data_IF_600587203741
#
_entry.id   IF_600587203741
#
_cell.length_a   1.000
_cell.length_b   1.000
_cell.length_c   1.000
_cell.angle_alpha   90.00
_cell.angle_beta   90.00
_cell.angle_gamma   90.00
#
_symmetry.space_group_name_H-M   'P 1'
#
loop_
_entity.id
_entity.type
_entity.pdbx_description
1 polymer ?
#
# COMPACT_ATOMS: atom_id res chain seq x y z
N UNK A 1 21.36 12.94 -20.05
CA UNK A 1 21.88 13.71 -20.81
C UNK A 1 20.70 14.76 -21.62
N UNK A 2 20.09 16.01 -21.88
CA UNK A 2 19.50 16.59 -22.26
C UNK A 2 20.18 16.87 -23.85
N UNK A 3 19.25 16.20 -25.08
CA UNK A 3 19.44 16.89 -26.34
C UNK A 3 21.53 16.36 -26.31
N UNK A 4 21.98 15.89 -25.98
CA UNK A 4 23.24 15.27 -26.91
C UNK A 4 24.20 15.68 -25.00
N UNK A 5 23.99 16.24 -24.74
CA UNK A 5 24.50 17.66 -23.73
C UNK A 5 23.98 16.87 -22.55
N UNK A 6 25.41 16.58 -21.21
CA UNK A 6 25.71 16.19 -20.32
C UNK A 6 25.94 17.45 -19.45
N UNK A 7 24.71 17.15 -18.37
CA UNK A 7 24.73 17.91 -16.97
C UNK A 7 25.55 17.30 -15.76
N UNK A 8 26.04 18.07 -15.11
CA UNK A 8 26.78 17.44 -13.92
C UNK A 8 26.94 18.90 -12.99
N UNK A 9 27.41 18.63 -11.74
CA UNK A 9 27.38 19.47 -10.35
C UNK A 9 28.96 19.71 -10.25
N UNK A 10 29.06 21.03 -10.41
CA UNK A 10 30.78 21.09 -10.26
C UNK A 10 31.20 22.08 -9.82
N UNK A 11 32.07 22.63 -9.22
CA UNK A 11 32.68 23.36 -8.69
C UNK A 11 34.21 23.98 -8.79
N UNK A 12 33.91 25.17 -9.84
CA UNK A 12 35.49 25.78 -10.48
C UNK A 12 35.99 26.83 -9.19
N UNK A 13 36.21 26.92 -8.23
CA UNK A 13 36.66 27.12 -7.17
C UNK A 13 36.63 29.10 -7.07
N UNK A 14 35.40 29.35 -7.62
CA UNK A 14 35.01 30.81 -7.42
C UNK A 14 33.75 31.28 -7.24
N UNK A 15 32.33 29.86 -7.39
CA UNK A 15 30.87 30.34 -7.16
C UNK A 15 30.71 28.90 -6.51
N UNK A 16 31.52 27.85 -5.89
CA UNK A 16 31.19 26.30 -5.09
C UNK A 16 30.68 25.68 -6.34
N UNK A 17 29.87 24.94 -5.71
CA UNK A 17 29.32 23.54 -6.83
C UNK A 17 27.65 24.48 -7.56
N UNK A 18 27.76 24.47 -8.54
CA UNK A 18 26.65 25.10 -9.20
C UNK A 18 26.36 24.10 -10.83
N UNK A 19 25.33 24.14 -11.13
CA UNK A 19 24.90 23.52 -12.42
C UNK A 19 25.88 23.84 -13.31
N UNK A 20 26.38 23.15 -14.21
CA UNK A 20 27.42 22.62 -15.29
C UNK A 20 26.73 21.93 -16.41
N UNK A 21 27.18 22.02 -17.67
CA UNK A 21 27.13 21.20 -19.04
C UNK A 21 28.51 21.16 -19.46
N UNK A 22 28.12 20.31 -20.12
CA UNK A 22 29.34 19.70 -21.20
C UNK A 22 28.85 18.97 -22.65
N UNK A 23 29.09 19.45 -23.99
CA UNK A 23 29.09 18.52 -25.08
C UNK A 23 30.14 17.48 -25.39
N UNK A 24 31.24 17.65 -24.60
CA UNK A 24 32.44 16.84 -24.50
C UNK A 24 33.88 17.44 -24.73
N UNK A 25 33.78 18.32 -24.72
CA UNK A 25 34.39 19.43 -25.58
C UNK A 25 35.06 20.51 -24.19
N UNK A 26 36.17 20.93 -24.18
CA UNK A 26 36.16 22.19 -23.11
C UNK A 26 35.87 23.94 -23.43
N UNK A 27 36.21 23.88 -24.44
CA UNK A 27 35.16 25.04 -24.76
C UNK A 27 33.64 24.74 -24.43
N UNK A 28 32.64 23.81 -24.83
CA UNK A 28 31.71 23.56 -24.35
C UNK A 28 31.30 22.93 -22.58
N UNK A 29 32.05 22.83 -22.29
CA UNK A 29 32.00 22.49 -20.81
C UNK A 29 31.73 24.05 -19.88
N UNK A 30 30.64 24.61 -20.24
CA UNK A 30 30.51 26.01 -18.78
C UNK A 30 29.17 25.80 -17.91
N UNK A 31 28.99 26.54 -16.82
CA UNK A 31 28.80 26.84 -16.39
C UNK A 31 27.08 27.01 -16.90
N UNK A 32 26.06 26.91 -16.30
CA UNK A 32 24.92 27.15 -17.00
C UNK A 32 24.05 28.11 -16.72
N UNK A 33 24.31 28.56 -14.89
CA UNK A 33 23.80 29.71 -14.00
C UNK A 33 24.54 29.12 -12.91
N UNK A 34 24.59 30.13 -12.33
CA UNK A 34 25.22 31.00 -10.89
C UNK A 34 24.22 31.01 -10.26
N UNK A 35 23.22 30.00 -9.46
CA UNK A 35 22.02 30.13 -8.91
C UNK A 35 22.01 30.96 -7.65
N UNK A 36 22.88 30.38 -7.01
CA UNK A 36 23.23 31.42 -5.81
C UNK A 36 24.00 32.83 -5.88
N UNK A 37 24.10 33.61 -5.90
CA UNK A 37 24.52 34.73 -6.29
C UNK A 37 25.56 35.51 -5.03
N UNK A 38 25.57 34.90 -4.33
CA UNK A 38 26.11 35.14 -2.93
C UNK A 38 27.56 34.50 -2.90
N UNK A 39 28.32 34.26 -1.32
CA UNK A 39 30.09 33.84 -1.14
C UNK A 39 29.40 32.68 -0.59
N UNK A 40 28.17 31.58 -0.97
CA UNK A 40 27.67 30.50 -1.02
C UNK A 40 27.41 29.43 -2.65
N UNK A 41 26.81 28.34 -2.38
CA UNK A 41 26.62 27.55 -3.80
C UNK A 41 25.42 26.83 -3.71
N UNK A 42 24.39 26.79 -4.92
CA UNK A 42 23.26 26.30 -5.02
C UNK A 42 23.61 24.78 -5.10
N UNK A 43 24.18 23.90 -4.98
CA UNK A 43 24.36 22.66 -5.06
C UNK A 43 23.49 21.75 -5.37
N UNK A 44 23.38 22.13 -6.87
CA UNK A 44 22.42 21.14 -7.28
C UNK A 44 22.34 19.75 -6.93
N UNK A 45 21.54 18.89 -6.98
CA UNK A 45 21.08 17.74 -6.46
C UNK A 45 20.15 16.61 -7.68
N UNK A 46 20.05 15.73 -7.72
CA UNK A 46 18.97 14.73 -8.19
C UNK A 46 18.68 14.91 -9.49
N UNK A 47 19.56 15.87 -10.59
CA UNK A 47 19.34 15.56 -11.96
C UNK A 47 19.15 14.83 -12.38
N UNK A 48 17.48 15.05 -12.86
CA UNK A 48 16.40 14.24 -13.46
C UNK A 48 16.05 14.43 -15.06
N UNK A 49 16.04 14.48 -16.23
CA UNK A 49 15.43 14.85 -17.30
C UNK A 49 14.08 13.96 -17.76
N UNK A 50 12.86 15.44 -17.76
CA UNK A 50 11.53 15.00 -18.13
C UNK A 50 11.52 15.75 -19.55
N UNK A 51 11.20 14.94 -20.29
CA UNK A 51 10.35 15.75 -21.54
C UNK A 51 11.91 16.80 -22.27
N UNK A 52 12.62 16.54 -21.81
CA UNK A 52 13.97 17.46 -22.48
C UNK A 52 13.96 18.72 -21.76
N UNK A 53 13.39 18.30 -20.28
CA UNK A 53 14.05 19.73 -19.50
C UNK A 53 14.34 18.88 -18.17
N UNK A 54 15.80 19.35 -17.75
CA UNK A 54 16.74 19.09 -16.87
C UNK A 54 15.78 19.50 -15.17
N UNK A 55 15.17 19.00 -14.64
CA UNK A 55 14.81 18.95 -13.02
C UNK A 55 16.46 17.82 -11.55
N UNK A 56 15.72 19.35 -11.29
CA UNK A 56 17.21 19.39 -9.91
C UNK A 56 16.28 19.78 -8.68
N UNK A 57 17.48 19.91 -7.40
CA UNK A 57 16.77 20.19 -6.32
C UNK A 57 18.08 21.45 -6.20
N UNK A 58 17.87 22.44 -5.78
CA UNK A 58 18.66 23.81 -5.68
C UNK A 58 18.29 24.83 -4.74
N UNK A 59 19.55 25.47 -3.95
CA UNK A 59 18.97 26.71 -2.85
C UNK A 59 19.66 27.88 -3.86
N UNK A 60 18.99 28.63 -3.75
CA UNK A 60 19.24 30.31 -4.52
C UNK A 60 19.74 31.16 -3.12
N UNK A 61 19.76 30.70 -1.78
CA UNK A 61 20.12 31.34 -0.67
C UNK A 61 19.25 32.67 0.29
N UNK A 62 17.82 32.56 -0.53
CA UNK A 62 17.00 32.89 -0.27
C UNK A 62 15.58 32.19 -0.16
N UNK A 63 15.51 31.23 -1.01
CA UNK A 63 13.95 30.37 -0.65
C UNK A 63 14.43 29.05 -0.26
N UNK A 64 15.38 28.50 0.19
CA UNK A 64 16.15 27.48 0.46
C UNK A 64 16.07 26.50 -0.38
N UNK A 65 16.49 24.81 -0.38
CA UNK A 65 16.61 24.30 -1.21
C UNK A 65 15.24 23.97 -1.98
N UNK A 66 14.92 23.69 -3.35
CA UNK A 66 13.57 24.17 -3.98
C UNK A 66 13.69 23.30 -5.38
N UNK A 67 12.27 22.97 -5.79
CA UNK A 67 12.77 22.34 -7.14
C UNK A 67 13.24 23.11 -8.50
N UNK A 68 13.91 22.78 -8.69
CA UNK A 68 14.66 23.80 -10.06
C UNK A 68 14.24 22.92 -11.62
N UNK A 69 14.25 23.53 -12.66
CA UNK A 69 14.35 23.44 -14.11
C UNK A 69 15.21 24.29 -14.81
N UNK A 70 15.33 23.45 -16.35
CA UNK A 70 16.16 23.91 -16.88
C UNK A 70 16.68 23.23 -18.15
N UNK A 71 16.37 24.44 -19.29
CA UNK A 71 16.77 24.22 -20.66
C UNK A 71 18.40 24.41 -21.18
N UNK A 72 18.75 24.18 -20.37
CA UNK A 72 20.06 24.68 -20.34
C UNK A 72 20.81 25.75 -20.89
N UNK A 73 20.05 26.84 -20.65
CA UNK A 73 20.28 28.40 -20.56
C UNK A 73 19.73 29.05 -19.10
N UNK A 74 20.71 30.46 -19.10
CA UNK A 74 20.37 30.94 -17.66
C UNK A 74 19.29 31.26 -17.84
N UNK A 75 18.06 31.70 -18.61
CA UNK A 75 17.27 32.44 -18.70
C UNK A 75 15.82 31.42 -18.31
N UNK A 76 16.29 30.00 -19.28
CA UNK A 76 15.46 28.82 -18.78
C UNK A 76 16.13 27.74 -17.68
N UNK A 77 16.51 28.54 -16.69
CA UNK A 77 17.60 27.55 -15.43
C UNK A 77 16.41 28.69 -14.34
N UNK A 78 15.56 27.81 -13.97
CA UNK A 78 14.38 28.60 -13.15
C UNK A 78 13.97 27.99 -11.77
N UNK A 79 13.36 28.20 -10.57
CA UNK A 79 12.62 27.80 -9.99
C UNK A 79 11.42 27.37 -11.02
N UNK A 80 10.35 26.32 -10.27
CA UNK A 80 9.69 25.34 -10.63
C UNK A 80 8.38 25.74 -9.69
N UNK A 81 8.64 25.56 -8.49
CA UNK A 81 7.80 26.34 -6.95
C UNK A 81 8.59 26.61 -6.15
N UNK A 82 7.81 27.36 -5.52
CA UNK A 82 8.59 27.56 -3.88
C UNK A 82 7.62 27.34 -2.93
N UNK A 83 7.87 25.77 -2.92
CA UNK A 83 7.15 24.67 -2.36
C UNK A 83 6.65 25.15 -0.68
N UNK A 84 7.86 25.23 -0.03
CA UNK A 84 8.43 25.48 1.56
C UNK A 84 8.96 27.38 1.48
N UNK A 85 8.33 28.38 1.36
CA UNK A 85 8.49 29.41 1.54
C UNK A 85 9.31 29.94 2.71
N UNK A 86 10.65 30.81 2.56
CA UNK A 86 11.83 31.49 2.86
C UNK A 86 13.03 29.98 2.91
N UNK A 87 14.12 30.29 4.25
CA UNK A 87 15.70 29.98 3.67
C UNK A 87 15.50 28.60 4.11
N UNK A 88 14.94 27.75 4.53
CA UNK A 88 14.66 26.31 4.91
C UNK A 88 14.33 25.46 3.53
N UNK A 89 13.16 25.92 2.99
CA UNK A 89 13.39 25.18 1.63
C UNK A 89 11.84 23.64 1.49
N UNK A 90 11.73 23.08 0.83
CA UNK A 90 11.08 22.00 0.89
C UNK A 90 11.80 21.10 0.90
N UNK A 91 13.34 20.74 0.43
CA UNK A 91 14.81 19.56 0.46
C UNK A 91 13.91 18.68 -0.58
N UNK A 92 13.43 19.21 -1.83
CA UNK A 92 12.87 17.86 -2.62
C UNK A 92 14.34 16.71 -3.18
N UNK A 93 13.99 15.66 -2.94
CA UNK A 93 14.81 14.55 -3.23
C UNK A 93 14.06 13.53 -3.59
N UNK A 94 15.00 12.45 -4.65
CA UNK A 94 14.55 10.91 -5.00
C UNK A 94 13.77 11.19 -6.35
N UNK A 95 14.21 12.26 -7.23
CA UNK A 95 13.70 12.53 -8.26
C UNK A 95 13.48 11.84 -9.09
N UNK A 96 12.46 11.01 -9.68
CA UNK A 96 12.48 10.17 -10.63
C UNK A 96 11.26 10.64 -11.75
N UNK A 97 11.79 10.02 -13.02
CA UNK A 97 10.90 10.11 -13.87
C UNK A 97 9.87 9.13 -14.14
N UNK A 98 8.23 9.46 -14.40
CA UNK A 98 7.49 8.53 -14.65
C UNK A 98 6.34 8.65 -15.64
N UNK A 99 6.66 8.07 -16.57
CA UNK A 99 6.23 8.86 -18.19
C UNK A 99 6.62 10.23 -18.55
N UNK A 100 5.68 11.11 -18.20
CA UNK A 100 6.00 12.55 -18.88
C UNK A 100 5.88 13.21 -17.61
N UNK A 101 6.07 12.89 -15.93
CA UNK A 101 5.64 13.31 -15.11
C UNK A 101 7.15 13.27 -13.83
N UNK A 102 7.56 14.23 -13.52
CA UNK A 102 8.30 13.97 -12.53
C UNK A 102 7.90 13.86 -10.75
N UNK A 103 7.90 12.59 -10.41
CA UNK A 103 7.93 12.16 -8.84
C UNK A 103 9.04 12.79 -8.39
N UNK A 104 8.68 13.23 -6.63
CA UNK A 104 10.04 13.32 -6.11
C UNK A 104 9.37 12.97 -4.47
N UNK A 105 10.20 13.09 -3.21
CA UNK A 105 9.38 13.57 -2.00
C UNK A 105 10.30 14.80 -1.65
N UNK A 106 9.13 15.86 -1.15
CA UNK A 106 9.20 16.90 -0.64
C UNK A 106 8.04 17.52 0.90
N UNK A 107 9.06 18.37 1.35
CA UNK A 107 7.92 18.97 2.79
C UNK A 107 7.32 20.23 2.56
N UNK A 108 6.39 20.31 2.62
CA UNK A 108 5.79 21.92 2.70
C UNK A 108 5.39 22.58 3.83
N UNK A 109 6.47 21.99 4.76
CA UNK A 109 6.29 22.39 6.03
C UNK A 109 4.93 21.96 7.47
N UNK A 110 4.33 21.93 6.63
CA UNK A 110 2.65 20.91 7.55
C UNK A 110 2.54 19.65 7.40
N UNK A 111 3.01 18.55 6.54
CA UNK A 111 2.66 17.72 6.18
C UNK A 111 3.74 16.53 6.36
N UNK A 112 4.71 17.60 6.84
CA UNK A 112 6.53 16.53 6.55
C UNK A 112 6.93 15.89 5.20
N UNK A 113 7.78 15.05 5.11
CA UNK A 113 7.95 14.58 3.60
C UNK A 113 7.25 14.22 2.93
N UNK A 114 6.58 14.22 1.76
CA UNK A 114 5.50 13.75 1.37
C UNK A 114 5.85 13.18 -0.02
N UNK A 115 4.88 12.53 -0.81
CA UNK A 115 4.70 11.97 -2.47
C UNK A 115 4.41 13.46 -3.14
N UNK A 116 5.48 14.29 -3.90
CA UNK A 116 5.41 15.39 -4.90
C UNK A 116 5.03 14.89 -6.32
N UNK A 117 4.67 15.75 -7.52
CA UNK A 117 4.43 15.67 -8.61
C UNK A 117 4.95 16.79 -9.19
N UNK A 118 5.28 16.82 -10.94
CA UNK A 118 5.85 18.01 -11.16
C UNK A 118 5.24 17.71 -12.87
N UNK A 119 4.79 18.33 -13.79
CA UNK A 119 4.68 18.76 -14.73
C UNK A 119 5.63 19.76 -15.26
N UNK A 120 6.45 20.87 -14.56
CA UNK A 120 7.66 21.43 -14.64
C UNK A 120 6.87 22.56 -14.54
N UNK A 121 5.79 23.07 -14.47
CA UNK A 121 4.70 24.43 -13.77
C UNK A 121 4.50 24.17 -12.78
N UNK A 122 4.30 25.40 -11.91
CA UNK A 122 4.10 26.11 -10.82
C UNK A 122 2.66 25.30 -10.53
N UNK A 123 1.72 25.36 -11.40
CA UNK A 123 0.56 25.11 -11.17
C UNK A 123 0.00 23.93 -11.32
N UNK A 124 0.99 22.91 -11.87
CA UNK A 124 1.53 21.39 -12.24
C UNK A 124 2.17 20.71 -10.96
N UNK A 125 2.53 21.35 -9.88
CA UNK A 125 3.60 20.91 -8.95
C UNK A 125 2.66 21.22 -7.56
N UNK A 126 2.22 19.64 -7.55
CA UNK A 126 1.23 19.05 -6.21
C UNK A 126 1.62 18.20 -5.39
N UNK A 127 1.48 17.98 -4.12
CA UNK A 127 1.18 16.61 -3.56
C UNK A 127 0.64 16.09 -3.88
N UNK A 128 0.97 14.58 -4.13
CA UNK A 128 -0.29 13.89 -4.80
C UNK A 128 -0.77 13.01 -3.56
N UNK A 129 -0.56 12.59 -2.57
CA UNK A 129 -0.75 12.16 -1.17
C UNK A 129 0.11 12.48 -0.08
N UNK A 130 -1.01 12.33 1.56
CA UNK A 130 -0.30 12.94 2.94
C UNK A 130 -0.39 11.25 2.84
N UNK A 131 0.61 10.64 2.21
CA UNK A 131 0.55 9.06 3.02
C UNK A 131 0.58 8.73 4.24
N UNK A 132 1.16 9.89 5.10
CA UNK A 132 1.26 9.84 6.53
C UNK A 132 0.90 11.18 7.27
N UNK A 133 -0.50 11.45 7.73
CA UNK A 133 -1.54 12.41 7.86
C UNK A 133 -0.15 12.85 8.98
N UNK A 134 -0.01 14.50 9.05
CA UNK A 134 0.34 14.99 10.08
C UNK A 134 1.98 15.54 9.92
N UNK A 135 2.52 16.30 11.11
CA UNK A 135 3.51 16.84 10.25
C UNK A 135 4.87 15.68 10.88
N UNK A 136 4.96 14.79 10.60
CA UNK A 136 6.02 13.94 11.02
C UNK A 136 6.28 13.21 9.00
N UNK A 137 5.47 12.98 8.54
CA UNK A 137 5.50 12.97 6.86
C UNK A 137 5.61 11.09 6.61
N UNK A 138 5.81 11.02 5.38
CA UNK A 138 5.83 9.29 5.14
C UNK A 138 7.35 9.29 4.71
N UNK A 139 8.21 10.72 4.12
CA UNK A 139 9.68 9.82 3.84
C UNK A 139 9.18 9.31 2.89
N UNK A 140 8.81 9.21 1.26
CA UNK A 140 8.64 8.45 0.46
C UNK A 140 10.84 8.69 -0.22
N UNK A 141 11.40 7.42 -0.54
CA UNK A 141 12.43 7.19 -0.74
C UNK A 141 12.59 5.55 -1.75
N UNK A 142 13.70 5.75 -2.02
CA UNK A 142 14.21 4.25 -3.40
C UNK A 142 12.61 4.69 -4.58
N UNK A 143 12.07 5.93 -4.91
CA UNK A 143 11.56 5.43 -6.04
C UNK A 143 11.82 5.33 -7.52
N UNK A 144 11.02 4.39 -7.82
CA UNK A 144 11.49 3.40 -8.91
C UNK A 144 10.14 3.44 -10.34
N UNK A 145 10.43 3.87 -11.52
CA UNK A 145 9.40 3.63 -12.27
C UNK A 145 9.52 2.23 -12.96
N UNK A 146 8.12 1.32 -12.90
CA UNK A 146 8.04 0.33 -13.29
C UNK A 146 6.80 0.09 -14.44
N UNK A 147 7.02 0.30 -15.68
CA UNK A 147 6.06 0.23 -16.97
C UNK A 147 4.98 1.94 -16.71
N UNK A 148 6.00 2.61 -16.10
CA UNK A 148 5.09 3.85 -16.06
C UNK A 148 3.88 3.98 -14.47
N UNK A 149 4.29 2.91 -13.58
CA UNK A 149 3.81 3.46 -12.22
C UNK A 149 5.08 2.98 -11.24
N UNK A 150 4.92 3.99 -10.32
CA UNK A 150 5.97 4.53 -9.20
C UNK A 150 5.65 3.54 -8.68
N UNK A 151 6.84 2.65 -7.80
CA UNK A 151 6.79 1.85 -6.57
C UNK A 151 7.61 2.87 -5.56
N UNK A 152 7.73 2.85 -4.56
CA UNK A 152 8.62 3.46 -3.49
C UNK A 152 8.22 3.01 -2.55
N UNK A 153 8.85 3.45 -1.23
CA UNK A 153 8.91 3.03 0.62
C UNK A 153 8.28 4.16 0.97
N UNK A 154 7.58 4.03 1.72
CA UNK A 154 7.46 5.13 2.68
C UNK A 154 6.71 4.95 3.95
N UNK A 155 7.03 5.52 5.07
CA UNK A 155 6.71 5.12 6.46
C UNK A 155 5.16 5.19 6.07
N UNK A 156 4.34 3.96 6.88
CA UNK A 156 2.50 4.37 6.81
C UNK A 156 1.90 4.24 8.38
N UNK A 157 1.43 4.98 9.15
CA UNK A 157 0.41 4.47 10.12
C UNK A 157 0.42 3.20 10.92
N UNK A 158 0.49 2.82 11.87
CA UNK A 158 1.09 3.73 12.66
C UNK A 158 2.79 3.89 12.72
N UNK A 159 3.58 3.68 11.94
CA UNK A 159 4.62 4.26 11.74
C UNK A 159 5.77 2.95 10.90
N UNK A 160 4.96 1.84 9.96
CA UNK A 160 5.83 0.62 9.68
C UNK A 160 5.82 0.87 8.56
N UNK A 161 7.12 0.58 7.95
CA UNK A 161 7.54 0.71 6.63
C UNK A 161 6.65 -0.25 5.67
N UNK A 162 6.32 0.70 4.31
CA UNK A 162 5.70 0.46 3.61
C UNK A 162 6.06 0.27 2.48
N UNK A 163 6.00 -0.57 1.18
CA UNK A 163 5.74 -0.68 0.01
C UNK A 163 4.91 -0.40 -0.84
N UNK A 164 4.99 1.25 -1.40
CA UNK A 164 4.08 1.92 -1.78
C UNK A 164 4.05 1.99 -3.72
N UNK A 165 2.89 2.00 -4.02
CA UNK A 165 2.84 2.45 -5.64
C UNK A 165 1.51 3.80 -5.84
N UNK A 166 1.80 4.06 -6.84
CA UNK A 166 1.28 5.39 -7.11
C UNK A 166 1.21 5.54 -8.63
N UNK A 167 -0.25 6.00 -9.35
CA UNK A 167 -0.30 6.45 -10.67
C UNK A 167 -0.34 8.14 -11.02
N UNK A 168 -0.10 8.75 -9.91
CA UNK A 168 0.65 9.86 -9.64
C UNK A 168 -1.36 10.32 -9.48
N UNK A 169 -2.08 10.42 -8.85
CA UNK A 169 -3.51 10.06 -8.38
C UNK A 169 -3.05 10.31 -7.27
N UNK A 170 -4.69 10.98 -6.22
CA UNK A 170 -4.40 10.65 -4.92
C UNK A 170 -4.74 8.63 -4.18
N UNK A 171 -5.52 8.14 -5.34
CA UNK A 171 -6.70 7.51 -4.88
C UNK A 171 -5.65 6.22 -5.51
N UNK A 172 -5.11 6.48 -6.63
CA UNK A 172 -4.24 5.80 -7.08
C UNK A 172 -2.60 5.35 -6.06
N UNK A 173 -2.37 5.90 -5.36
CA UNK A 173 -1.54 6.28 -4.89
C UNK A 173 -1.83 4.98 -2.97
N UNK A 174 -1.31 4.36 -3.42
CA UNK A 174 -1.61 3.05 -2.51
C UNK A 174 -0.61 2.13 -1.85
N UNK A 175 -0.56 1.72 -0.42
CA UNK A 175 0.48 0.71 -0.04
C UNK A 175 0.32 -0.45 -0.33
N UNK A 176 1.16 -1.58 -0.75
CA UNK A 176 0.57 -2.94 -1.48
C UNK A 176 1.15 -3.74 -0.10
N UNK A 177 1.95 -3.09 0.99
CA UNK A 177 2.46 -4.19 1.57
C UNK A 177 3.42 -3.03 2.49
N UNK A 178 2.95 -3.23 4.04
CA UNK A 178 3.74 -2.88 5.26
C UNK A 178 5.08 -3.88 5.84
N UNK A 179 5.50 -3.25 6.40
CA UNK A 179 6.51 -4.63 7.41
C UNK A 179 6.81 -3.84 8.94
N UNK A 180 7.16 -4.74 9.40
CA UNK A 180 7.24 -4.12 10.85
C UNK A 180 8.25 -3.54 11.40
N UNK A 181 8.25 -2.24 12.12
CA UNK A 181 9.04 -1.16 12.47
C UNK A 181 10.22 -1.22 12.37
N UNK A 182 11.09 -1.52 11.25
CA UNK A 182 12.73 -0.55 10.89
C UNK A 182 12.73 0.93 11.55
N UNK A 183 13.51 1.03 12.27
CA UNK A 183 13.66 2.10 12.35
C UNK A 183 14.31 2.95 11.41
N UNK A 184 13.64 3.97 10.25
CA UNK A 184 13.83 5.28 9.61
C UNK A 184 15.66 4.94 9.71
N UNK A 185 16.40 4.45 8.94
CA UNK A 185 18.30 4.40 9.04
C UNK A 185 18.52 3.18 8.49
N UNK A 186 17.92 1.97 7.80
CA UNK A 186 18.65 0.65 7.51
C UNK A 186 18.82 0.84 6.15
N UNK A 187 19.82 -0.83 5.97
CA UNK A 187 20.59 -0.64 4.57
C UNK A 187 19.58 -0.36 3.63
N UNK A 188 20.04 0.25 2.38
CA UNK A 188 19.28 0.56 1.29
C UNK A 188 18.47 -0.44 0.72
N UNK A 189 17.14 -0.05 0.96
CA UNK A 189 16.05 -0.96 0.36
C UNK A 189 15.94 -0.78 -1.15
N UNK A 190 15.45 -1.59 -2.05
CA UNK A 190 15.98 -1.63 -3.04
C UNK A 190 14.95 -1.97 -4.30
N UNK A 191 14.31 -1.52 -5.10
CA UNK A 191 13.23 -1.84 -5.91
C UNK A 191 13.98 -1.91 -6.90
N UNK A 192 13.32 -3.33 -7.78
CA UNK A 192 14.31 -3.58 -9.09
C UNK A 192 13.15 -4.10 -10.17
N UNK A 193 13.45 -3.64 -11.26
CA UNK A 193 12.02 -4.25 -12.55
C UNK A 193 12.87 -5.30 -13.26
N UNK A 194 12.24 -6.69 -13.55
CA UNK A 194 12.76 -7.44 -14.44
C UNK A 194 11.21 -8.43 -14.92
N UNK A 195 11.36 -7.90 -16.49
CA UNK A 195 10.50 -8.79 -17.18
C UNK A 195 8.73 -8.13 -16.61
N UNK A 196 8.96 -7.30 -16.31
CA UNK A 196 7.24 -6.52 -15.85
C UNK A 196 7.18 -6.96 -14.69
N UNK A 197 8.03 -7.56 -13.97
CA UNK A 197 7.78 -7.71 -12.49
C UNK A 197 8.59 -7.28 -11.34
N UNK A 198 7.92 -6.80 -10.34
CA UNK A 198 8.48 -6.02 -9.51
C UNK A 198 9.28 -7.07 -8.05
N UNK A 199 11.18 -6.94 -8.13
CA UNK A 199 11.32 -7.13 -6.89
C UNK A 199 11.90 -6.00 -6.05
N UNK A 200 11.44 -6.24 -4.46
CA UNK A 200 12.24 -5.58 -3.79
C UNK A 200 12.39 -6.31 -2.27
N UNK A 201 13.54 -5.68 -1.91
CA UNK A 201 13.81 -6.05 -0.31
C UNK A 201 13.31 -5.42 0.82
N UNK A 202 12.73 -6.14 1.64
CA UNK A 202 12.05 -4.93 3.13
C UNK A 202 13.07 -6.02 4.57
N UNK A 203 13.72 -4.72 5.49
CA UNK A 203 13.82 -5.70 6.38
C UNK A 203 12.71 -5.33 7.33
N UNK A 204 12.62 -6.88 7.85
CA UNK A 204 11.67 -7.09 8.68
C UNK A 204 12.07 -7.37 10.27
N UNK A 205 13.21 -6.69 10.62
CA UNK A 205 14.10 -7.00 11.75
C UNK A 205 12.99 -5.90 12.65
N UNK A 206 12.69 -6.13 13.94
CA UNK A 206 12.06 -5.65 15.29
C UNK A 206 13.29 -4.08 15.41
N UNK A 207 12.55 -2.94 15.96
CA UNK A 207 13.57 -2.08 16.53
C UNK A 207 14.30 -2.38 17.60
N UNK A 208 15.55 -2.06 17.24
CA UNK A 208 16.89 -2.40 17.94
C UNK A 208 17.09 -3.62 17.46
N UNK A 209 17.35 -4.33 16.78
CA UNK A 209 18.01 -5.45 16.36
C UNK A 209 18.35 -5.91 15.00
N UNK A 210 19.59 -6.60 15.02
CA UNK A 210 20.30 -6.59 13.75
C UNK A 210 19.20 -6.23 12.15
N UNK A 211 18.95 -5.92 11.27
CA UNK A 211 18.72 -5.95 10.01
C UNK A 211 18.44 -7.19 9.49
N UNK A 212 17.58 -7.62 8.98
CA UNK A 212 16.87 -9.40 9.10
C UNK A 212 15.97 -9.29 7.62
N UNK A 213 16.74 -9.34 6.55
CA UNK A 213 16.19 -8.92 5.15
C UNK A 213 15.30 -10.09 4.78
N UNK A 214 13.94 -9.52 3.96
CA UNK A 214 13.38 -10.62 3.11
C UNK A 214 13.49 -10.36 1.64
N UNK A 215 13.12 -11.18 0.48
CA UNK A 215 13.54 -10.54 -1.09
C UNK A 215 11.91 -11.03 -1.36
N UNK A 216 11.06 -9.93 -2.12
CA UNK A 216 9.64 -9.73 -1.87
C UNK A 216 9.68 -9.53 -3.69
N UNK A 217 8.28 -10.02 -4.44
CA UNK A 217 8.04 -10.03 -5.59
C UNK A 217 6.73 -9.29 -5.67
N UNK A 218 6.45 -8.95 -6.57
CA UNK A 218 4.84 -7.86 -6.72
C UNK A 218 4.85 -7.62 -7.78
N UNK A 219 2.97 -7.83 -8.12
CA UNK A 219 2.55 -7.45 -9.39
C UNK A 219 1.95 -6.01 -9.44
N UNK A 220 2.18 -5.38 -8.53
CA UNK A 220 1.30 -4.26 -7.60
C UNK A 220 -0.05 -4.75 -6.72
N UNK A 221 -0.48 -5.70 -6.81
CA UNK A 221 -1.38 -6.18 -5.70
C UNK A 221 -1.03 -6.77 -4.60
N UNK A 222 -1.86 -6.27 -3.12
CA UNK A 222 -1.20 -7.30 -2.64
C UNK A 222 -1.61 -8.74 -2.16
N UNK A 223 -2.31 -8.89 -2.85
CA UNK A 223 -2.41 -11.05 -3.14
C UNK A 223 -1.48 -11.06 -4.15
N UNK A 224 -1.05 -10.41 -4.72
CA UNK A 224 0.28 -10.76 -5.57
C UNK A 224 1.46 -10.28 -4.96
N UNK A 225 1.35 -9.28 -3.64
CA UNK A 225 2.52 -9.23 -3.54
C UNK A 225 3.09 -10.75 -2.05
N UNK A 226 4.01 -11.82 -2.08
CA UNK A 226 4.33 -12.53 -1.56
C UNK A 226 6.12 -12.71 -1.88
N UNK A 227 6.61 -13.44 -0.43
CA UNK A 227 8.12 -13.14 -0.43
C UNK A 227 8.79 -14.44 -1.44
N UNK A 228 9.92 -14.10 -1.92
CA UNK A 228 10.85 -14.76 -2.60
C UNK A 228 11.87 -15.55 -1.80
N UNK A 229 12.45 -14.83 -1.15
CA UNK A 229 13.69 -15.60 -0.48
C UNK A 229 13.35 -15.03 0.73
N UNK A 230 13.53 -16.02 1.86
CA UNK A 230 13.90 -15.70 3.39
C UNK A 230 15.79 -15.31 3.61
N UNK A 231 16.12 -14.39 3.49
CA UNK A 231 17.17 -13.24 3.19
C UNK A 231 18.42 -13.40 4.99
N UNK A 232 17.28 -13.82 5.91
CA UNK A 232 17.64 -13.83 7.01
C UNK A 232 19.29 -14.89 7.58
N UNK A 233 19.93 -14.72 7.95
CA UNK A 233 21.38 -15.40 8.46
C UNK A 233 21.07 -16.89 9.33
N UNK A 234 21.20 -18.04 9.40
CA UNK A 234 20.93 -18.67 10.67
C UNK A 234 21.75 -18.03 11.58
N UNK A 235 20.73 -18.22 12.82
CA UNK A 235 21.52 -17.47 14.06
C UNK A 235 22.95 -17.87 14.15
N UNK A 236 23.29 -16.92 14.60
CA UNK A 236 24.41 -16.86 14.96
C UNK A 236 25.13 -17.27 16.70
N UNK A 237 25.31 -18.82 16.51
CA UNK A 237 25.36 -19.24 17.80
C UNK A 237 26.98 -20.20 17.19
N UNK A 238 27.05 -20.30 15.98
CA UNK A 238 28.76 -20.62 15.35
C UNK A 238 29.32 -19.56 15.38
N UNK A 239 30.57 -19.55 16.39
CA UNK A 239 31.53 -18.50 16.83
C UNK A 239 31.79 -17.67 15.99
N UNK A 240 31.70 -16.09 16.50
CA UNK A 240 32.50 -15.08 16.51
C UNK A 240 32.62 -13.84 15.50
N UNK A 241 32.12 -14.29 14.17
CA UNK A 241 31.79 -13.43 13.63
C UNK A 241 31.07 -12.22 13.30
N UNK A 242 31.62 -10.60 13.22
CA UNK A 242 31.31 -9.86 13.21
C UNK A 242 30.72 -9.47 11.64
N UNK A 243 29.58 -9.53 11.24
CA UNK A 243 29.49 -8.88 9.88
C UNK A 243 28.81 -7.11 10.06
N UNK A 244 30.14 -6.84 9.17
CA UNK A 244 29.99 -5.26 8.55
C UNK A 244 28.28 -5.45 7.93
N UNK A 245 28.07 -4.05 7.77
CA UNK A 245 26.86 -3.29 6.69
C UNK A 245 26.98 -4.26 5.45
N UNK A 246 25.80 -4.66 5.69
CA UNK A 246 25.69 -5.67 4.01
C UNK A 246 24.53 -4.40 3.33
N UNK A 247 25.16 -3.65 2.17
CA UNK A 247 24.64 -3.05 0.89
C UNK A 247 23.74 -4.98 0.06
N UNK A 248 22.24 -4.90 0.59
CA UNK A 248 22.16 -5.64 -0.28
C UNK A 248 21.38 -4.88 -1.30
N UNK A 249 21.47 -5.13 -2.71
CA UNK A 249 21.31 -4.77 -4.11
C UNK A 249 21.51 -5.61 -5.12
N UNK A 250 20.56 -5.04 -6.62
CA UNK A 250 20.01 -5.72 -7.64
C UNK A 250 21.05 -4.92 -8.57
N UNK A 251 21.85 -5.80 -9.11
CA UNK A 251 22.37 -5.75 -10.57
C UNK A 251 22.12 -6.26 -11.87
N UNK A 252 22.23 -4.94 -12.82
CA UNK A 252 21.18 -5.58 -13.71
C UNK A 252 22.96 -6.30 -15.14
N UNK A 253 22.29 -7.80 -15.46
CA UNK A 253 23.04 -7.63 -16.55
C UNK A 253 22.28 -8.24 -17.43
N UNK A 254 21.94 -7.12 -18.78
CA UNK A 254 21.02 -7.55 -19.69
C UNK A 254 19.92 -7.06 -18.99
N UNK A 255 18.57 -8.10 -19.81
CA UNK A 255 17.72 -8.73 -19.20
C UNK A 255 17.41 -9.22 -17.93
N UNK A 256 18.28 -9.34 -16.54
CA UNK A 256 18.21 -9.96 -15.91
C UNK A 256 18.36 -9.28 -14.33
N UNK A 257 17.84 -9.42 -13.60
CA UNK A 257 18.49 -8.78 -11.99
C UNK A 257 19.05 -10.18 -11.49
N UNK A 258 19.94 -9.97 -10.99
CA UNK A 258 20.77 -10.54 -9.86
C UNK A 258 21.08 -9.57 -8.51
N UNK A 259 20.01 -10.42 -7.62
CA UNK A 259 20.38 -9.91 -5.99
C UNK A 259 21.99 -10.23 -5.91
N UNK A 260 22.48 -9.45 -5.39
CA UNK A 260 23.96 -9.66 -5.11
C UNK A 260 24.22 -9.99 -3.58
N UNK A 261 24.02 -11.07 -2.61
CA UNK A 261 24.20 -10.86 -1.05
C UNK A 261 25.49 -9.98 -1.01
N UNK A 262 25.63 -9.36 -0.78
CA UNK A 262 27.20 -8.63 -0.14
C UNK A 262 27.80 -9.19 0.74
N UNK A 263 28.54 -10.40 0.47
CA UNK A 263 29.35 -10.35 1.92
C UNK A 263 31.02 -10.43 1.21
N UNK A 264 31.65 -9.70 1.85
CA UNK A 264 33.52 -10.23 2.38
C UNK A 264 33.79 -11.03 3.15
N UNK A 265 33.24 -12.29 2.67
CA UNK A 265 33.82 -13.57 2.99
C UNK A 265 34.03 -14.81 2.37
N UNK A 266 35.09 -15.48 1.57
CA UNK A 266 35.23 -16.18 0.84
C UNK A 266 35.47 -17.03 1.85
N UNK A 267 34.51 -18.39 1.70
CA UNK A 267 34.83 -19.68 1.67
C UNK A 267 33.86 -20.69 2.73
N UNK A 268 33.17 -19.77 3.30
CA UNK A 268 31.91 -19.97 4.21
C UNK A 268 30.66 -21.01 3.47
N UNK A 269 30.16 -21.99 3.50
CA UNK A 269 28.69 -22.35 2.20
C UNK A 269 27.58 -21.11 2.44
N UNK A 270 27.26 -20.80 1.42
CA UNK A 270 27.05 -19.68 0.94
C UNK A 270 25.40 -19.91 0.91
N UNK A 271 24.73 -19.21 1.92
CA UNK A 271 23.05 -19.17 1.87
C UNK A 271 22.63 -20.47 1.43
N UNK A 272 22.09 -20.95 2.39
CA UNK A 272 21.11 -22.53 1.89
C UNK A 272 20.08 -22.05 1.41
N UNK A 273 19.21 -21.85 0.16
CA UNK A 273 17.83 -21.11 -0.30
C UNK A 273 16.89 -22.46 0.60
N UNK A 274 16.79 -22.30 1.58
CA UNK A 274 15.23 -23.34 1.69
C UNK A 274 14.01 -22.99 0.70
N UNK A 275 13.40 -24.42 0.45
CA UNK A 275 12.19 -24.21 -0.08
C UNK A 275 11.10 -23.71 0.64
N UNK A 276 10.15 -22.90 0.08
CA UNK A 276 9.45 -22.72 1.14
C UNK A 276 7.63 -22.51 0.72
N UNK A 277 6.82 -22.81 1.51
CA UNK A 277 5.70 -23.03 0.72
C UNK A 277 4.78 -21.74 1.94
N UNK A 278 3.95 -20.82 0.72
CA UNK A 278 3.36 -19.75 1.80
C UNK A 278 2.16 -19.65 0.81
N UNK A 279 1.18 -19.01 1.74
CA UNK A 279 -0.34 -18.40 1.09
C UNK A 279 -0.76 -16.98 1.79
N UNK A 280 -1.17 -16.41 1.12
CA UNK A 280 -1.45 -14.89 0.70
C UNK A 280 -2.40 -14.40 1.29
N UNK A 281 -3.46 -13.51 1.56
CA UNK A 281 -4.47 -13.13 2.00
C UNK A 281 -5.17 -12.59 1.04
N UNK A 282 -6.39 -12.70 1.45
CA UNK A 282 -7.29 -11.97 0.15
C UNK A 282 -8.66 -11.59 0.55
N UNK A 283 -9.51 -10.78 -0.57
CA UNK A 283 -10.60 -10.46 -0.12
C UNK A 283 -11.80 -10.95 -1.10
N UNK A 284 -13.00 -11.29 -0.92
CA UNK A 284 -14.02 -11.26 -1.83
C UNK A 284 -15.47 -10.84 -1.48
N UNK A 285 -16.16 -10.69 -2.48
CA UNK A 285 -17.34 -9.70 -1.95
C UNK A 285 -18.28 -11.40 -2.13
N UNK A 286 -19.33 -11.35 -1.08
CA UNK A 286 -20.38 -12.65 -0.96
C UNK A 286 -21.33 -12.53 -1.90
N UNK A 287 -21.84 -11.65 -2.62
CA UNK A 287 -22.57 -11.34 -3.41
C UNK A 287 -24.44 -12.21 -3.02
N UNK A 288 -25.67 -11.56 -3.41
CA UNK A 288 -26.34 -11.75 -3.23
C UNK A 288 -27.14 -13.11 -3.21
N UNK A 289 -26.52 -14.27 -3.50
CA UNK A 289 -27.57 -15.39 -3.57
C UNK A 289 -26.34 -16.51 -3.52
N UNK A 290 -26.45 -17.67 -3.21
CA UNK A 290 -25.81 -18.99 -3.53
C UNK A 290 -24.51 -18.86 -2.94
N UNK A 291 -22.98 -19.46 -3.50
CA UNK A 291 -21.81 -19.28 -3.46
C UNK A 291 -21.14 -18.00 -4.24
N UNK A 292 -20.13 -17.36 -3.50
CA UNK A 292 -19.12 -17.24 -4.38
C UNK A 292 -17.99 -17.98 -3.80
N UNK A 293 -16.68 -17.46 -4.71
CA UNK A 293 -15.27 -18.20 -4.13
C UNK A 293 -14.49 -17.39 -3.79
N UNK A 294 -13.59 -17.86 -2.84
CA UNK A 294 -12.40 -17.09 -2.00
C UNK A 294 -11.40 -18.36 -2.50
N UNK A 295 -10.23 -17.87 -3.28
CA UNK A 295 -8.92 -18.25 -4.20
C UNK A 295 -7.99 -18.08 -3.56
N UNK A 296 -7.50 -18.91 -2.45
CA UNK A 296 -6.35 -18.81 -1.98
C UNK A 296 -4.95 -19.35 -3.26
N UNK A 297 -4.23 -18.47 -3.27
CA UNK A 297 -3.06 -19.12 -3.82
C UNK A 297 -2.14 -19.49 -2.73
N UNK A 298 -1.79 -20.53 -2.95
CA UNK A 298 -0.64 -21.13 -2.32
C UNK A 298 0.67 -21.30 -3.10
N UNK A 299 1.58 -21.15 -2.94
CA UNK A 299 3.16 -20.94 -3.65
C UNK A 299 3.91 -21.81 -3.07
N UNK A 300 4.78 -22.59 -3.47
CA UNK A 300 6.27 -22.95 -3.70
C UNK A 300 7.01 -22.09 -4.01
N UNK A 301 8.51 -21.99 -3.54
CA UNK A 301 9.05 -21.00 -3.77
C UNK A 301 9.86 -21.76 -5.26
N UNK A 302 10.60 -22.42 -5.13
CA UNK A 302 11.37 -23.42 -6.00
C UNK A 302 10.85 -24.29 -6.54
N UNK A 303 10.72 -25.07 -7.82
CA UNK A 303 10.34 -26.10 -8.35
C UNK A 303 11.12 -27.33 -8.07
N UNK A 304 10.46 -28.05 -7.24
CA UNK A 304 10.68 -29.54 -7.26
C UNK A 304 10.75 -30.33 -7.93
N UNK A 305 11.35 -31.44 -8.17
CA UNK A 305 11.83 -32.51 -8.96
C UNK A 305 10.50 -34.18 -8.56
N UNK A 306 10.35 -33.62 -7.15
CA UNK A 306 8.69 -34.81 -6.96
C UNK A 306 7.91 -33.94 -6.67
N UNK A 307 6.94 -34.38 -6.56
CA UNK A 307 5.71 -34.29 -5.25
C UNK A 307 6.17 -33.67 -3.98
N UNK A 308 5.79 -32.27 -3.90
CA UNK A 308 5.34 -31.78 -2.77
C UNK A 308 3.75 -31.40 -2.19
N UNK A 309 3.70 -31.75 -1.14
CA UNK A 309 2.40 -31.48 -0.50
C UNK A 309 2.39 -30.71 0.97
N UNK A 310 1.09 -30.57 0.97
CA UNK A 310 0.95 -30.11 2.26
C UNK A 310 -0.60 -29.80 2.99
N UNK A 311 -1.18 -30.17 3.71
CA UNK A 311 -2.48 -30.06 4.50
C UNK A 311 -2.79 -28.99 4.61
N UNK A 312 -4.29 -28.56 4.38
CA UNK A 312 -4.69 -27.30 4.98
C UNK A 312 -6.24 -27.12 5.00
N UNK A 313 -6.49 -26.57 5.90
CA UNK A 313 -7.86 -26.79 6.68
C UNK A 313 -8.31 -24.78 7.06
N UNK A 314 -9.56 -24.50 6.99
CA UNK A 314 -10.31 -23.25 6.81
C UNK A 314 -10.52 -23.08 8.35
N UNK A 315 -10.40 -22.10 9.29
CA UNK A 315 -10.18 -21.59 10.59
C UNK A 315 -11.25 -20.19 10.55
N UNK A 316 -12.77 -20.67 11.19
CA UNK A 316 -13.24 -19.44 12.16
C UNK A 316 -13.08 -18.30 12.28
N UNK A 317 -13.08 -17.00 12.07
CA UNK A 317 -12.52 -15.58 12.43
C UNK A 317 -14.03 -15.29 12.63
N UNK A 318 -14.43 -13.81 12.97
CA UNK A 318 -15.28 -13.10 12.70
C UNK A 318 -16.98 -13.70 11.96
N UNK A 319 -16.19 -14.27 10.55
CA UNK A 319 -16.93 -15.60 9.90
C UNK A 319 -16.87 -16.76 10.38
N UNK A 320 -18.36 -17.65 10.35
CA UNK A 320 -18.52 -18.82 10.47
C UNK A 320 -18.78 -19.68 9.86
N UNK A 321 -17.95 -21.09 9.61
CA UNK A 321 -18.15 -22.05 9.07
C UNK A 321 -19.93 -22.44 8.96
N UNK A 322 -20.53 -22.34 7.74
CA UNK A 322 -22.27 -22.87 7.66
C UNK A 322 -22.85 -21.85 7.49
N UNK A 323 -22.48 -20.25 7.69
CA UNK A 323 -23.40 -19.79 7.86
C UNK A 323 -22.36 -18.30 6.78
N UNK A 324 -21.47 -18.18 6.80
CA UNK A 324 -20.64 -17.29 5.76
C UNK A 324 -19.62 -17.99 4.95
N UNK A 325 -19.53 -18.75 5.43
CA UNK A 325 -18.45 -19.66 4.47
C UNK A 325 -18.56 -21.12 4.58
N UNK A 326 -18.52 -22.33 3.30
CA UNK A 326 -18.25 -24.00 3.42
C UNK A 326 -17.01 -23.60 3.61
N UNK A 327 -17.04 -24.71 5.11
CA UNK A 327 -15.80 -24.80 5.98
C UNK A 327 -14.99 -25.92 4.76
N UNK A 328 -13.88 -25.77 4.48
CA UNK A 328 -12.98 -26.45 3.53
C UNK A 328 -11.62 -26.93 3.78
N UNK A 329 -11.22 -28.27 4.10
CA UNK A 329 -10.04 -29.18 4.63
C UNK A 329 -9.69 -30.16 3.42
N UNK A 330 -8.46 -30.12 2.95
CA UNK A 330 -7.63 -31.30 2.38
C UNK A 330 -6.17 -31.22 2.20
N UNK A 331 -5.75 -32.07 1.65
CA UNK A 331 -3.88 -32.29 0.81
C UNK A 331 -3.60 -31.10 -0.59
N UNK A 332 -3.16 -30.27 -0.75
CA UNK A 332 -2.52 -30.10 -2.04
C UNK A 332 -0.88 -30.25 -2.01
N UNK A 333 -1.35 -30.79 -3.59
CA UNK A 333 -0.19 -31.30 -4.28
C UNK A 333 0.63 -30.35 -5.37
N UNK A 334 1.28 -30.24 -5.33
CA UNK A 334 2.24 -29.81 -6.29
C UNK A 334 3.28 -30.52 -6.68
N UNK A 335 2.26 -30.87 -8.18
CA UNK A 335 3.37 -31.92 -9.25
C UNK A 335 4.65 -31.05 -10.00
N UNK A 336 5.70 -31.76 -9.60
CA UNK A 336 7.10 -31.99 -10.18
C UNK A 336 6.81 -30.12 -10.98
N UNK A 337 8.17 -29.73 -10.82
CA UNK A 337 7.79 -28.36 -11.69
C UNK A 337 6.80 -27.12 -11.60
N UNK A 338 6.17 -27.61 -10.64
CA UNK A 338 4.82 -26.58 -10.09
C UNK A 338 4.73 -25.93 -8.59
N UNK A 339 5.11 -23.96 -8.73
CA UNK A 339 5.32 -23.16 -8.19
C UNK A 339 3.82 -22.68 -7.70
N UNK A 340 2.63 -22.65 -8.20
CA UNK A 340 1.36 -22.28 -7.60
C UNK A 340 0.61 -23.28 -7.64
N UNK A 341 -0.36 -22.95 -6.75
CA UNK A 341 -1.64 -23.68 -7.07
C UNK A 341 -3.23 -22.69 -6.13
N UNK A 342 -4.25 -23.49 -6.43
CA UNK A 342 -5.29 -22.39 -5.79
C UNK A 342 -6.11 -23.44 -5.01
N UNK A 343 -6.78 -23.19 -3.71
CA UNK A 343 -7.29 -23.82 -2.66
C UNK A 343 -8.57 -22.82 -2.49
N UNK A 344 -9.80 -23.42 -3.18
CA UNK A 344 -11.07 -22.47 -3.00
C UNK A 344 -12.01 -22.84 -2.31
N UNK A 345 -12.21 -22.01 -1.69
CA UNK A 345 -13.53 -21.97 -0.29
C UNK A 345 -14.54 -21.71 -0.83
N UNK A 346 -16.10 -21.62 -0.89
CA UNK A 346 -16.93 -21.15 -0.99
C UNK A 346 -17.41 -20.19 -0.05
N UNK A 347 -17.69 -18.85 -0.29
CA UNK A 347 -18.37 -17.80 0.60
C UNK A 347 -19.92 -17.86 0.28
N UNK A 348 -20.69 -18.22 1.75
CA UNK A 348 -21.99 -18.18 1.29
C UNK A 348 -22.71 -16.60 0.81
N UNK A 349 -23.53 -16.27 0.15
CA UNK A 349 -23.71 -15.33 -0.46
C UNK A 349 -25.45 -14.82 0.18
N UNK A 350 -26.16 -13.90 0.89
CA UNK A 350 -27.40 -13.78 0.95
C UNK A 350 -27.70 -12.34 0.90
N UNK A 351 -28.56 -11.72 1.27
CA UNK A 351 -29.02 -10.14 0.94
C UNK A 351 -29.66 -9.21 2.57
N UNK A 352 -28.82 -9.99 3.72
CA UNK A 352 -28.41 -9.43 5.17
C UNK A 352 -27.57 -8.54 5.19
N UNK A 353 -28.02 -7.26 5.52
CA UNK A 353 -27.00 -6.60 6.08
C UNK A 353 -26.24 -6.95 7.38
N UNK A 354 -25.14 -7.37 7.69
CA UNK A 354 -24.27 -7.71 8.76
C UNK A 354 -23.66 -6.70 9.62
N UNK A 355 -23.36 -5.16 8.75
CA UNK A 355 -22.77 -4.12 9.38
C UNK A 355 -21.46 -3.84 9.05
N UNK A 356 -20.43 -4.83 9.35
CA UNK A 356 -18.88 -4.73 9.22
C UNK A 356 -18.54 -5.59 8.12
N UNK A 357 -17.10 -5.72 7.28
CA UNK A 357 -16.56 -6.81 6.69
C UNK A 357 -15.83 -8.27 8.10
N UNK A 358 -16.58 -9.36 7.21
CA UNK A 358 -15.98 -10.50 8.05
C UNK A 358 -14.65 -11.34 7.85
N UNK A 359 -14.14 -12.15 8.72
CA UNK A 359 -12.70 -12.93 8.23
C UNK A 359 -12.70 -14.27 8.72
N UNK A 360 -12.29 -15.06 7.53
CA UNK A 360 -11.93 -16.46 8.36
C UNK A 360 -10.32 -16.78 7.51
N UNK A 361 -9.99 -17.88 8.23
CA UNK A 361 -8.59 -18.04 7.94
C UNK A 361 -8.14 -19.76 6.95
N UNK A 362 -7.43 -19.54 6.12
CA UNK A 362 -7.06 -21.03 5.57
C UNK A 362 -5.35 -20.97 6.33
N UNK A 363 -5.18 -22.48 7.01
CA UNK A 363 -4.43 -22.51 7.57
C UNK A 363 -3.51 -23.73 7.04
N UNK A 364 -1.92 -23.67 6.62
CA UNK A 364 -1.18 -24.78 6.33
C UNK A 364 -0.80 -25.73 6.91
N UNK A 365 -0.70 -26.97 7.07
CA UNK A 365 0.26 -28.11 7.99
C UNK A 365 0.83 -28.93 6.98
N UNK A 366 1.79 -29.76 7.80
CA UNK A 366 2.03 -31.68 7.47
C UNK A 366 2.32 -30.92 6.05
N UNK A 367 3.79 -30.61 6.21
CA UNK A 367 4.59 -30.54 4.54
C UNK A 367 5.41 -32.01 4.45
N UNK A 368 4.80 -32.60 2.98
CA UNK A 368 5.74 -33.81 2.57
C UNK A 368 6.27 -33.61 1.83
N UNK A 369 7.83 -33.95 1.67
CA UNK A 369 8.74 -33.92 0.54
C UNK A 369 9.73 -34.58 0.41
N UNK A 370 10.38 -34.65 -0.79
CA UNK A 370 11.81 -35.63 -1.02
C UNK A 370 12.92 -34.83 0.12
N UNK A 371 13.16 -33.58 -0.50
CA UNK A 371 13.66 -32.36 0.05
C UNK A 371 13.28 -31.23 1.45
N UNK A 372 13.98 -30.83 2.07
CA UNK A 372 13.26 -30.07 3.11
C UNK A 372 12.78 -28.68 2.29
N UNK A 373 11.22 -28.47 2.61
CA UNK A 373 10.73 -27.88 2.55
C UNK A 373 9.66 -27.18 3.55
N UNK A 374 9.67 -26.07 4.17
CA UNK A 374 9.41 -25.38 5.13
C UNK A 374 7.94 -24.35 4.78
N UNK A 375 7.03 -24.36 5.96
CA UNK A 375 6.13 -23.51 5.87
C UNK A 375 6.39 -22.05 6.15
N UNK A 376 5.96 -21.11 5.55
CA UNK A 376 6.31 -19.58 6.37
C UNK A 376 5.28 -18.64 5.36
N UNK A 377 4.24 -18.06 6.75
CA UNK A 377 2.80 -17.71 6.62
C UNK A 377 1.92 -18.63 6.53
N UNK A 378 2.25 -19.60 7.11
CA UNK A 378 1.14 -20.69 7.04
C UNK A 378 -0.18 -20.70 7.44
N UNK A 379 -0.44 -19.24 7.42
CA UNK A 379 -2.21 -18.70 7.76
C UNK A 379 -1.79 -17.26 6.81
N UNK A 380 -3.36 -17.81 5.92
CA UNK A 380 -3.61 -16.17 5.47
C UNK A 380 -5.43 -16.37 5.35
N UNK A 381 -5.40 -15.04 6.15
CA UNK A 381 -7.22 -14.35 6.24
C UNK A 381 -7.68 -14.16 4.79
N UNK A 382 -9.00 -14.81 4.37
CA UNK A 382 -10.22 -14.01 3.49
C UNK A 382 -10.62 -13.08 4.67
N UNK A 383 -10.93 -12.09 3.84
CA UNK A 383 -12.12 -10.97 4.13
C UNK A 383 -13.23 -10.88 3.21
N UNK A 384 -14.19 -11.79 3.76
CA UNK A 384 -15.89 -11.40 2.84
C UNK A 384 -16.25 -10.05 3.45
N UNK A 385 -16.48 -9.06 1.94
CA UNK A 385 -16.55 -7.40 1.70
C UNK A 385 -18.45 -7.80 1.97
N UNK A 386 -18.70 -6.97 2.93
CA UNK A 386 -19.88 -6.72 2.66
C UNK A 386 -20.59 -5.80 1.70
N UNK A 387 -21.58 -6.29 1.29
CA UNK A 387 -21.95 -5.80 -0.30
C UNK A 387 -23.54 -5.47 0.03
N UNK A 388 -24.70 -5.79 0.87
CA UNK A 388 -25.63 -5.44 1.20
C UNK A 388 -26.33 -3.60 1.84
N UNK A 389 -26.83 -3.03 1.01
CA UNK A 389 -27.85 -2.40 1.08
C UNK A 389 -28.46 -2.08 2.99
N UNK A 390 -27.47 -1.22 3.73
CA UNK A 390 -28.24 -0.56 4.98
C UNK A 390 -29.44 -0.23 5.10
N UNK A 391 -30.16 -1.08 6.03
CA UNK A 391 -31.40 -1.01 6.53
C UNK A 391 -31.70 0.17 6.69
N UNK A 392 -32.98 1.12 5.95
CA UNK A 392 -33.50 2.46 6.54
C UNK A 392 -35.16 1.46 7.02
N UNK A 393 -35.42 2.38 8.26
CA UNK A 393 -36.56 2.70 8.67
C UNK A 393 -37.63 3.27 7.74
N UNK A 394 -38.62 3.00 7.84
CA UNK A 394 -40.41 3.75 7.53
C UNK A 394 -40.90 3.51 8.45
N UNK A 395 -42.25 4.17 9.02
CA UNK A 395 -43.77 4.14 9.10
C UNK A 395 -44.43 4.38 7.92
N UNK A 396 -45.27 3.71 7.30
CA UNK A 396 -46.42 4.00 6.46
C UNK A 396 -47.68 4.85 6.93
N UNK A 397 -48.44 5.50 6.48
CA UNK A 397 -50.02 6.20 6.47
C UNK A 397 -50.54 4.89 7.22
N UNK A 398 -51.33 5.25 8.19
CA UNK A 398 -52.62 4.22 8.66
C UNK A 398 -54.01 5.42 8.44
N UNK A 399 -55.11 4.70 8.68
CA UNK A 399 -56.75 5.29 8.09
C UNK A 399 -57.31 4.53 9.04
N UNK A 400 -58.50 5.00 9.88
CA UNK A 400 -59.32 4.22 10.37
C UNK A 400 -60.51 5.45 10.48
N UNK A 401 -61.75 5.02 10.37
CA UNK A 401 -63.29 5.87 10.56
C UNK A 401 -63.20 5.39 12.38
N UNK A 402 -63.38 6.38 13.00
CA UNK A 402 -63.73 6.09 14.66
C UNK A 402 -64.87 5.17 15.13
N UNK A 403 -66.08 5.40 13.95
CA UNK A 403 -67.10 5.21 14.79
C UNK A 403 -68.28 5.91 15.78
N UNK A 404 -68.91 5.35 16.04
CA UNK A 404 -70.25 5.68 17.21
C UNK A 404 -69.67 5.92 18.89
N UNK A 405 -69.18 4.53 19.04
CA UNK A 405 -69.00 4.19 20.33
C UNK A 405 -67.55 3.17 20.22
N UNK A 406 -66.96 3.11 21.68
CA UNK A 406 -65.90 2.18 21.74
C UNK A 406 -64.46 2.25 21.42
N UNK A 407 -63.56 1.76 21.41
CA UNK A 407 -61.87 1.95 20.74
C UNK A 407 -61.91 0.59 19.52
N UNK A 408 -61.08 1.45 18.24
CA UNK A 408 -60.47 0.74 17.49
C UNK A 408 -59.28 0.95 17.57
N UNK A 409 -58.70 -0.10 16.80
CA UNK A 409 -56.72 -0.31 17.00
C UNK A 409 -56.44 -0.02 15.23
N UNK A 410 -55.21 1.58 15.58
CA UNK A 410 -54.95 1.71 14.34
C UNK A 410 -53.52 1.18 14.18
N UNK A 411 -53.44 0.51 13.36
CA UNK A 411 -52.21 -0.17 13.33
C UNK A 411 -50.94 0.65 12.09
N UNK A 412 -50.27 0.83 12.53
CA UNK A 412 -49.49 1.61 11.53
C UNK A 412 -48.03 0.69 10.89
N UNK A 413 -48.06 0.08 9.50
CA UNK A 413 -47.07 -0.64 9.19
C UNK A 413 -45.49 0.18 9.46
N UNK A 414 -44.74 -0.89 10.25
CA UNK A 414 -42.90 -0.64 10.64
C UNK A 414 -42.57 -1.60 10.00
N UNK A 415 -41.51 -1.11 8.73
CA UNK A 415 -40.69 -1.92 8.04
C UNK A 415 -38.83 -1.03 8.17
N UNK A 416 -38.63 -2.34 7.65
CA UNK A 416 -37.08 -1.65 6.97
C UNK A 416 -36.34 -2.46 5.31
N UNK A 417 -35.99 -1.11 4.68
CA UNK A 417 -35.51 -1.31 3.37
C UNK A 417 -34.91 -2.62 2.69
N UNK A 418 -34.61 -3.16 3.58
CA UNK A 418 -33.66 -3.99 3.69
C UNK A 418 -33.31 -4.95 4.91
N UNK A 419 -33.00 -6.29 5.11
CA UNK A 419 -32.95 -6.97 6.36
C UNK A 419 -31.72 -6.75 7.12
N UNK A 420 -31.27 -7.31 8.21
CA UNK A 420 -30.42 -6.77 8.98
C UNK A 420 -29.86 -8.28 9.94
N UNK A 421 -28.56 -8.52 9.94
CA UNK A 421 -28.44 -9.82 10.67
C UNK A 421 -28.97 -9.77 12.59
N UNK A 422 -29.03 -8.64 12.90
CA UNK A 422 -29.03 -7.84 14.21
C UNK A 422 -30.60 -7.66 14.55
N UNK A 423 -31.31 -7.51 15.75
CA UNK A 423 -32.41 -7.25 15.68
C UNK A 423 -32.48 -5.42 16.03
N UNK A 424 -33.68 -4.84 15.35
CA UNK A 424 -33.61 -3.84 14.72
C UNK A 424 -34.43 -2.84 16.32
N UNK A 425 -34.06 -2.51 17.28
CA UNK A 425 -34.70 -1.74 18.59
C UNK A 425 -35.41 -0.64 18.02
N UNK A 426 -36.61 0.11 17.81
CA UNK A 426 -36.83 1.50 17.26
C UNK A 426 -38.02 1.88 18.68
N UNK A 427 -37.78 3.04 19.08
CA UNK A 427 -38.48 3.60 20.06
C UNK A 427 -39.91 4.36 19.62
N UNK A 428 -40.56 4.19 19.67
CA UNK A 428 -42.45 5.02 19.13
C UNK A 428 -42.82 5.38 20.03
N UNK A 429 -43.12 6.57 19.79
CA UNK A 429 -44.04 7.57 20.14
C UNK A 429 -45.39 7.82 19.25
N UNK A 430 -46.37 8.44 20.00
CA UNK A 430 -47.49 9.74 19.68
C UNK A 430 -47.60 10.67 19.59
N UNK A 431 -48.09 11.72 18.98
CA UNK A 431 -47.45 13.00 18.99
C UNK A 431 -49.28 13.64 18.25
N UNK A 432 -49.74 14.36 19.41
CA UNK A 432 -50.91 15.47 18.81
C UNK A 432 -50.56 16.30 17.58
N UNK A 433 -51.58 16.34 16.87
CA UNK A 433 -51.88 16.69 15.73
C UNK A 433 -53.62 17.54 15.59
N UNK A 434 -54.03 17.21 14.76
CA UNK A 434 -55.29 17.28 14.63
C UNK A 434 -56.68 16.96 15.73
N UNK A 435 -55.95 15.34 16.04
CA UNK A 435 -56.76 14.57 16.82
C UNK A 435 -55.42 14.87 18.27
N UNK A 436 -55.78 14.31 19.25
CA UNK A 436 -55.42 14.57 20.51
C UNK A 436 -55.56 13.78 21.44
N UNK A 437 -54.59 13.19 22.16
CA UNK A 437 -54.27 12.08 23.40
C UNK A 437 -55.23 12.69 24.25
N UNK A 438 -55.89 11.52 24.72
CA UNK A 438 -56.96 11.18 25.87
C UNK A 438 -58.46 11.79 25.29
N UNK A 439 -58.52 12.38 24.17
CA UNK A 439 -59.83 12.44 23.75
C UNK A 439 -59.99 11.55 22.47
N UNK A 440 -59.25 12.06 21.07
CA UNK A 440 -59.72 11.11 19.72
C UNK A 440 -58.67 10.07 20.02
N UNK A 441 -57.38 9.51 20.59
CA UNK A 441 -56.91 8.42 20.92
C UNK A 441 -55.88 8.18 21.68
N UNK A 442 -55.75 7.01 22.41
CA UNK A 442 -55.10 6.31 23.75
C UNK A 442 -53.49 6.87 23.55
N UNK A 443 -52.72 7.64 24.17
CA UNK A 443 -51.53 7.89 24.16
C UNK A 443 -50.46 6.94 23.74
N UNK A 444 -50.20 6.05 23.26
CA UNK A 444 -48.42 5.65 23.44
C UNK A 444 -46.84 6.36 24.10
N UNK A 445 -46.66 6.33 25.39
CA UNK A 445 -46.07 7.01 25.73
C UNK A 445 -44.42 6.23 25.28
N UNK A 446 -43.56 6.56 25.16
CA UNK A 446 -42.17 6.09 24.58
C UNK A 446 -41.60 4.42 24.62
N UNK A 447 -42.72 3.45 23.56
CA UNK A 447 -42.65 2.25 23.91
C UNK A 447 -41.68 1.87 22.63
N UNK A 448 -41.27 0.76 22.96
CA UNK A 448 -40.43 0.14 22.17
C UNK A 448 -40.94 -1.73 20.92
N UNK A 449 -40.80 -0.93 19.90
CA UNK A 449 -40.76 -2.55 18.66
C UNK A 449 -39.42 -3.09 18.30
N UNK A 450 -39.28 -4.12 17.91
CA UNK A 450 -38.47 -4.70 17.69
C UNK A 450 -38.60 -5.47 16.04
N UNK A 451 -38.18 -5.20 14.81
CA UNK A 451 -37.67 -6.10 13.85
C UNK A 451 -36.72 -7.16 14.18
N UNK A 452 -37.32 -8.46 14.21
CA UNK A 452 -36.42 -9.75 14.56
C UNK A 452 -35.11 -9.62 13.37
N UNK A 453 -33.73 -10.44 13.47
CA UNK A 453 -32.89 -10.67 12.10
C UNK A 453 -33.82 -11.47 11.38
N UNK A 454 -33.46 -10.74 9.96
CA UNK A 454 -34.05 -11.38 8.62
C UNK A 454 -35.19 -10.65 8.68
N UNK A 455 -35.93 -10.11 9.19
CA UNK A 455 -37.34 -9.40 9.00
C UNK A 455 -37.32 -8.20 7.93
N UNK A 456 -38.41 -7.97 7.63
CA UNK A 456 -38.28 -6.64 7.24
C UNK A 456 -39.25 -5.84 7.89
N UNK A 457 -40.09 -6.17 8.54
CA UNK A 457 -41.44 -5.51 9.39
C UNK A 457 -41.87 -6.14 10.49
N UNK A 458 -42.70 -5.30 10.87
CA UNK A 458 -43.45 -5.87 12.54
C UNK A 458 -44.84 -5.49 12.39
#
# INVERSE_FOLDING_TARGET
KVNGILYFTADDGTYGLELWKTDGTVAGTVMVKNIWAGNSHSAPQSLTVVNNTLFFSANDGVNGRELWKSDGTVAGTVMVKDILPGIIGSDPTDLTKVNNTLFFSASNGTSGYELWKSDGTEAGTVMVKDVYPGGNGSYPQSMTDVNGVLYFYASVPPGALGLCKSDGTEAGTICIKSFPTSPLGSPPLTIAEANGEVFFTANIAESGQAPEYELWKTDGTETGTFLVADLREPSATEEGVSYGSMEHGFIYVGNRVYFTPVTQSVGSELFSVRNYISVSNISVVEGDSGTTTANFKVRLLMKEAGDVSVDYATVDGTATAGTDYISTSGTLTFPPGTTELTVSVPVEGDLIYEGDDETFSLVLSNVSASSEVLLLNDSAVATILENDPQPVVSVGPASIEEGNWGYKNMNFPVSLSSPSAVTVSLSVYTSDMSANGGSDYESIPNSSIEIAPGETSV
#
